data_IF_155806401114
#
_entry.id   IF_155806401114
#
_cell.length_a   1.000
_cell.length_b   1.000
_cell.length_c   1.000
_cell.angle_alpha   90.00
_cell.angle_beta   90.00
_cell.angle_gamma   90.00
#
_symmetry.space_group_name_H-M   'P 1'
#
loop_
_entity.id
_entity.type
_entity.pdbx_description
1 polymer ?
#
# COMPACT_ATOMS: atom_id res chain seq x y z
N UNK A 1 -2.89 17.98 7.20
CA UNK A 1 -2.01 17.74 6.24
C UNK A 1 -2.51 18.73 5.15
N UNK A 2 -4.02 18.11 4.99
CA UNK A 2 -4.80 18.32 3.98
C UNK A 2 -5.26 19.60 3.62
N UNK A 3 -5.81 20.81 4.73
CA UNK A 3 -5.87 22.06 4.51
C UNK A 3 -4.56 22.88 4.38
N UNK A 4 -3.15 22.28 4.08
CA UNK A 4 -1.96 22.70 4.03
C UNK A 4 -1.58 22.85 2.93
N UNK A 5 -2.29 21.62 2.31
CA UNK A 5 -2.33 21.12 0.40
C UNK A 5 -2.76 22.18 -0.13
N UNK A 6 -3.93 22.20 0.31
CA UNK A 6 -5.17 22.84 -0.63
C UNK A 6 -5.15 24.47 -0.62
N UNK A 7 -4.23 24.62 0.48
CA UNK A 7 -3.68 26.11 0.38
C UNK A 7 -2.55 26.20 -0.08
N UNK A 8 -1.83 25.26 -0.12
CA UNK A 8 -0.57 25.73 -1.30
C UNK A 8 -0.66 25.75 -2.46
N UNK A 9 -1.67 24.65 -3.12
CA UNK A 9 -2.43 24.27 -4.34
C UNK A 9 -3.04 25.69 -5.13
N UNK A 10 -4.16 26.29 -4.03
CA UNK A 10 -4.82 27.52 -4.65
C UNK A 10 -3.57 28.82 -4.76
N UNK A 11 -3.29 29.18 -3.40
CA UNK A 11 -2.27 30.39 -3.13
C UNK A 11 -0.92 30.08 -4.05
N UNK A 12 -0.21 29.12 -3.94
CA UNK A 12 1.04 29.20 -4.49
C UNK A 12 1.15 28.61 -6.19
N UNK A 13 -0.01 27.73 -6.53
CA UNK A 13 -0.24 27.52 -7.88
C UNK A 13 0.77 26.27 -8.05
N UNK A 14 0.90 25.34 -6.95
CA UNK A 14 2.04 24.49 -7.10
C UNK A 14 1.42 22.99 -7.16
N UNK A 15 1.54 22.04 -7.80
CA UNK A 15 1.27 20.64 -8.39
C UNK A 15 1.82 19.86 -7.18
N UNK A 16 1.60 19.45 -6.02
CA UNK A 16 1.76 18.74 -4.41
C UNK A 16 1.66 17.32 -5.46
N UNK A 17 2.53 16.30 -4.93
CA UNK A 17 2.29 14.96 -4.76
C UNK A 17 1.96 14.28 -3.35
N UNK A 18 0.66 14.06 -2.58
CA UNK A 18 1.17 13.80 -1.51
C UNK A 18 1.30 12.08 -1.59
N UNK A 19 2.23 11.82 -1.35
CA UNK A 19 2.98 10.42 -0.75
C UNK A 19 2.06 9.99 0.41
N UNK A 20 1.78 8.48 0.46
CA UNK A 20 1.32 8.31 2.06
C UNK A 20 1.72 8.20 3.22
N UNK A 21 1.18 8.83 4.20
CA UNK A 21 1.61 9.20 5.41
C UNK A 21 2.40 8.07 6.38
N UNK A 22 3.80 8.19 6.74
CA UNK A 22 4.37 7.35 7.19
C UNK A 22 4.70 7.02 8.92
N UNK A 23 4.60 6.29 9.58
CA UNK A 23 4.80 6.09 10.37
C UNK A 23 6.02 5.95 11.33
N UNK A 24 6.83 5.63 12.25
CA UNK A 24 8.07 5.83 12.63
C UNK A 24 7.88 4.32 13.58
N UNK A 25 8.65 3.49 13.09
CA UNK A 25 8.64 2.26 13.78
C UNK A 25 9.88 2.15 14.51
N UNK A 26 10.00 1.34 15.84
CA UNK A 26 11.15 0.81 16.35
C UNK A 26 11.43 -0.71 15.89
N UNK A 27 12.85 -0.22 16.05
CA UNK A 27 13.70 -1.82 15.25
C UNK A 27 14.82 -2.33 16.18
N UNK A 28 14.62 -3.33 16.86
CA UNK A 28 15.79 -3.82 17.85
C UNK A 28 16.76 -4.51 16.87
N UNK A 29 18.00 -4.28 17.25
CA UNK A 29 19.03 -5.46 16.75
C UNK A 29 19.46 -6.26 17.18
N UNK A 30 20.36 -7.02 16.84
CA UNK A 30 20.60 -8.33 17.01
C UNK A 30 21.84 -7.60 18.27
N UNK A 31 22.49 -6.56 18.02
CA UNK A 31 23.22 -6.14 19.17
C UNK A 31 23.23 -4.84 20.41
N UNK A 32 21.49 -5.27 20.73
CA UNK A 32 20.87 -4.57 21.22
C UNK A 32 20.58 -3.47 21.42
N UNK A 33 20.84 -2.57 20.04
CA UNK A 33 20.52 -1.47 19.74
C UNK A 33 19.09 -0.90 19.17
N UNK A 34 18.39 0.16 19.50
CA UNK A 34 17.49 0.38 19.22
C UNK A 34 17.40 1.56 18.39
N UNK A 35 16.85 1.29 16.60
CA UNK A 35 16.77 2.28 16.17
C UNK A 35 15.28 3.02 15.37
N UNK A 36 15.37 4.26 14.96
CA UNK A 36 13.63 4.42 14.35
C UNK A 36 13.76 4.28 13.39
N UNK A 37 13.35 4.33 12.80
CA UNK A 37 12.77 4.17 11.11
C UNK A 37 11.47 4.74 10.63
N UNK A 38 11.31 5.55 9.79
CA UNK A 38 10.56 6.20 9.12
C UNK A 38 10.45 6.17 7.75
N UNK A 39 11.22 5.70 6.92
CA UNK A 39 11.60 5.13 5.57
C UNK A 39 12.10 4.17 5.66
N UNK A 40 11.05 3.09 4.34
CA UNK A 40 11.19 1.23 4.70
C UNK A 40 12.47 1.37 3.80
N UNK A 41 13.18 2.77 3.24
CA UNK A 41 14.53 2.33 3.09
C UNK A 41 15.74 2.11 3.61
N UNK A 42 15.63 3.06 4.71
CA UNK A 42 16.43 2.72 5.93
C UNK A 42 16.40 1.41 6.93
N UNK A 43 15.42 0.53 6.28
CA UNK A 43 15.56 -0.65 7.35
C UNK A 43 17.14 -1.39 6.67
N UNK A 44 17.56 -1.36 8.36
CA UNK A 44 18.68 -2.54 8.74
C UNK A 44 18.07 -3.96 7.52
N UNK A 45 19.67 -4.92 7.13
CA UNK A 45 19.16 -6.25 6.72
C UNK A 45 18.38 -7.13 7.51
N UNK A 46 17.44 -7.71 7.06
CA UNK A 46 16.50 -8.75 7.75
C UNK A 46 17.70 -9.36 8.83
N UNK A 47 18.50 -9.70 8.15
CA UNK A 47 19.28 -10.23 9.26
C UNK A 47 20.01 -10.02 10.82
N UNK A 48 19.81 -8.73 10.43
CA UNK A 48 20.11 -7.96 11.87
C UNK A 48 19.32 -7.15 12.59
N UNK A 49 18.04 -7.89 12.38
CA UNK A 49 16.66 -7.06 12.65
C UNK A 49 16.26 -8.45 13.81
N UNK A 50 16.61 -8.13 15.36
CA UNK A 50 15.57 -9.39 16.51
C UNK A 50 14.36 -8.80 16.55
N UNK A 51 13.88 -7.99 16.83
CA UNK A 51 12.41 -7.61 17.03
C UNK A 51 12.01 -6.23 16.35
N UNK A 52 10.72 -6.65 15.87
CA UNK A 52 10.03 -5.08 14.52
C UNK A 52 8.44 -4.86 15.63
N UNK A 53 9.05 -3.10 16.44
CA UNK A 53 8.08 -2.89 16.95
C UNK A 53 6.81 -1.82 15.82
N UNK A 54 5.78 -2.07 15.99
CA UNK A 54 5.03 -0.97 15.49
C UNK A 54 4.56 0.32 16.22
N UNK A 55 4.27 1.48 16.26
CA UNK A 55 3.13 2.34 17.16
C UNK A 55 2.35 1.74 17.49
N UNK A 56 1.93 1.59 18.47
CA UNK A 56 -0.01 1.29 18.29
C UNK A 56 -0.74 3.10 18.93
N UNK A 57 -1.81 3.41 18.60
CA UNK A 57 -2.66 3.79 18.57
C UNK A 57 -3.61 3.98 19.85
N UNK A 58 -3.96 4.53 20.55
CA UNK A 58 -5.18 4.14 21.25
C UNK A 58 -6.47 5.46 20.55
N UNK A 59 -7.38 4.62 20.33
CA UNK A 59 -8.08 5.67 18.99
C UNK A 59 -9.64 4.97 20.02
N UNK A 60 -9.92 6.25 20.22
CA UNK A 60 -11.21 6.66 21.11
C UNK A 60 -12.43 6.97 19.79
N UNK A 61 -13.21 6.21 19.57
CA UNK A 61 -14.61 6.14 18.41
C UNK A 61 -15.91 6.62 19.37
N UNK A 62 -16.36 7.60 18.75
CA UNK A 62 -18.03 7.69 19.39
C UNK A 62 -18.69 7.89 18.25
N UNK A 63 -19.76 6.67 18.57
CA UNK A 63 -20.73 6.60 17.00
C UNK A 63 -21.65 6.34 17.79
N UNK A 64 -23.33 6.63 17.08
CA UNK A 64 -24.20 6.07 17.73
C UNK A 64 -24.52 4.75 17.19
N UNK A 65 -25.33 3.80 18.80
CA UNK A 65 -25.41 2.50 18.80
C UNK A 65 -26.05 2.04 17.54
N UNK A 66 -26.84 2.10 16.15
CA UNK A 66 -27.18 1.74 15.48
C UNK A 66 -25.67 1.36 13.91
N UNK A 67 -24.70 1.77 14.16
CA UNK A 67 -23.35 1.58 13.79
C UNK A 67 -22.18 0.92 14.35
N UNK A 68 -22.96 0.74 15.29
CA UNK A 68 -21.55 -0.33 16.44
C UNK A 68 -20.60 -1.50 15.54
N UNK A 69 -22.01 -2.12 15.47
CA UNK A 69 -21.42 -3.81 14.87
C UNK A 69 -20.52 -3.27 13.56
N UNK A 70 -20.99 -2.31 12.43
CA UNK A 70 -20.03 -2.12 11.40
C UNK A 70 -18.63 -1.43 11.57
N UNK A 71 -18.62 -0.75 12.96
CA UNK A 71 -17.08 0.56 13.40
C UNK A 71 -16.16 -0.75 13.88
N UNK A 72 -17.13 -2.01 14.99
CA UNK A 72 -16.40 -2.62 16.05
C UNK A 72 -15.50 -3.90 14.62
N UNK A 73 -16.48 -4.35 13.79
CA UNK A 73 -16.06 -5.24 12.22
C UNK A 73 -14.94 -4.02 11.63
N UNK A 74 -15.00 -2.72 11.64
CA UNK A 74 -13.94 -1.99 11.01
C UNK A 74 -12.40 -2.35 11.48
N UNK A 75 -12.51 -1.75 12.94
CA UNK A 75 -11.37 -1.35 13.95
C UNK A 75 -10.88 -3.08 14.20
N UNK A 76 -11.82 -4.54 14.24
CA UNK A 76 -11.14 -5.68 14.21
C UNK A 76 -10.36 -5.94 12.55
N UNK A 77 -10.93 -5.83 11.34
CA UNK A 77 -10.11 -5.85 10.30
C UNK A 77 -8.89 -4.86 10.12
N UNK A 78 -8.71 -4.00 10.93
CA UNK A 78 -7.34 -2.98 11.26
C UNK A 78 -6.51 -3.38 12.22
N UNK A 79 -6.92 -4.55 12.21
CA UNK A 79 -5.70 -5.14 13.49
C UNK A 79 -6.20 -4.66 14.93
N UNK A 80 -7.77 -4.23 15.18
CA UNK A 80 -7.60 -3.30 16.41
C UNK A 80 -7.74 -4.33 17.46
N UNK A 81 -7.67 -4.47 18.29
CA UNK A 81 -7.68 -4.57 20.09
C UNK A 81 -8.81 -3.57 20.73
N UNK A 82 -9.83 -4.56 21.12
CA UNK A 82 -11.04 -3.93 22.22
C UNK A 82 -10.58 -3.42 23.68
N UNK A 83 -10.09 -2.34 24.10
CA UNK A 83 -10.04 -2.10 25.53
C UNK A 83 -11.03 -1.95 26.36
N UNK A 84 -12.16 -0.89 25.82
CA UNK A 84 -12.81 -0.64 26.70
C UNK A 84 -14.29 -0.12 25.72
N UNK A 85 -15.53 -0.52 26.15
CA UNK A 85 -16.72 -0.11 25.65
C UNK A 85 -17.94 0.60 26.67
N UNK A 86 -18.29 1.68 26.27
CA UNK A 86 -18.92 3.02 27.20
C UNK A 86 -20.65 3.05 26.74
N UNK A 87 -21.58 2.05 27.13
CA UNK A 87 -22.60 3.15 26.63
C UNK A 87 -23.02 4.29 27.11
N UNK A 88 -23.31 5.56 26.38
CA UNK A 88 -23.62 7.21 26.53
C UNK A 88 -24.93 7.47 26.12
N UNK A 89 -26.11 6.47 26.58
CA UNK A 89 -27.52 6.64 26.00
C UNK A 89 -27.64 6.25 24.75
N UNK A 90 -28.17 6.99 23.98
CA UNK A 90 -27.76 6.56 22.10
C UNK A 90 -26.44 6.57 21.49
N UNK A 91 -25.13 7.44 22.26
CA UNK A 91 -24.00 6.47 21.59
C UNK A 91 -23.16 5.71 22.33
N UNK A 92 -22.16 5.53 21.71
CA UNK A 92 -21.32 4.12 22.49
C UNK A 92 -19.87 4.75 22.29
N UNK A 93 -18.97 5.05 23.19
CA UNK A 93 -17.92 5.34 23.05
C UNK A 93 -17.25 3.96 23.19
N UNK A 94 -16.39 3.83 21.98
CA UNK A 94 -15.48 2.32 21.80
C UNK A 94 -13.87 2.98 22.17
N UNK A 95 -13.18 2.39 22.80
CA UNK A 95 -11.63 2.35 22.88
C UNK A 95 -10.70 1.12 22.31
N UNK A 96 -10.12 1.35 21.36
CA UNK A 96 -9.31 0.46 20.35
C UNK A 96 -8.11 0.73 20.34
N UNK A 97 -7.31 0.15 20.90
CA UNK A 97 -5.47 -0.02 20.77
C UNK A 97 -5.12 -0.94 18.83
N UNK A 98 -4.76 0.20 17.96
CA UNK A 98 -5.14 -0.34 16.98
C UNK A 98 -3.25 0.35 16.30
N UNK A 99 -2.90 -0.28 15.48
CA UNK A 99 -1.95 -0.01 14.90
C UNK A 99 -1.46 1.37 14.12
N UNK A 100 -1.17 1.95 14.23
CA UNK A 100 -0.76 3.49 13.88
C UNK A 100 -0.66 3.81 12.12
N UNK A 101 -0.48 2.79 11.94
CA UNK A 101 -0.34 2.66 10.37
C UNK A 101 -0.75 1.64 9.51
N UNK A 102 -2.07 1.51 10.25
CA UNK A 102 -3.48 1.00 9.57
C UNK A 102 -4.84 2.55 10.20
N UNK A 103 -4.64 2.83 10.87
CA UNK A 103 -5.09 4.27 11.41
C UNK A 103 -4.59 5.35 9.95
N UNK A 104 -3.66 5.58 9.92
CA UNK A 104 -3.28 6.51 9.11
C UNK A 104 -2.79 6.55 7.34
N UNK A 105 -3.44 5.21 7.03
CA UNK A 105 -3.41 5.11 5.84
C UNK A 105 -5.22 5.41 5.06
N UNK A 106 -6.18 4.39 5.50
CA UNK A 106 -7.33 4.58 5.12
C UNK A 106 -8.63 4.94 5.92
N UNK A 107 -8.29 4.56 7.49
CA UNK A 107 -9.52 4.40 8.37
C UNK A 107 -10.20 5.40 8.65
N UNK A 108 -9.55 6.36 8.49
CA UNK A 108 -10.76 7.71 8.59
C UNK A 108 -12.03 7.89 7.53
N UNK A 109 -11.51 7.48 6.61
CA UNK A 109 -12.58 7.39 5.11
C UNK A 109 -13.33 6.69 5.66
N UNK A 110 -12.53 4.93 5.58
CA UNK A 110 -13.63 3.90 6.06
C UNK A 110 -14.69 3.84 7.02
N UNK A 111 -14.35 4.57 8.18
CA UNK A 111 -14.99 4.90 9.52
C UNK A 111 -16.13 5.90 8.98
N UNK A 112 -15.84 6.86 8.50
CA UNK A 112 -17.01 7.90 8.11
C UNK A 112 -18.22 7.14 7.10
N UNK A 113 -17.71 6.34 6.21
CA UNK A 113 -18.25 5.86 5.18
C UNK A 113 -19.27 4.65 6.04
N UNK A 114 -18.65 3.90 7.34
CA UNK A 114 -19.31 2.77 7.58
C UNK A 114 -20.87 2.99 8.42
N UNK A 115 -20.23 4.74 9.41
CA UNK A 115 -20.70 5.05 9.78
C UNK A 115 -21.57 6.55 9.42
N UNK A 116 -21.57 6.42 8.09
CA UNK A 116 -22.51 7.69 7.27
C UNK A 116 -22.08 9.08 7.67
N UNK A 117 -20.92 9.44 8.41
CA UNK A 117 -20.39 10.98 8.54
C UNK A 117 -20.56 10.68 10.42
N UNK A 118 -21.12 10.06 10.45
CA UNK A 118 -21.75 9.89 12.55
C UNK A 118 -20.77 9.66 13.80
N UNK A 119 -19.88 8.88 12.96
CA UNK A 119 -18.34 8.43 13.63
C UNK A 119 -17.29 9.60 14.07
N UNK A 120 -17.57 9.69 15.10
CA UNK A 120 -15.90 10.75 15.54
C UNK A 120 -14.59 9.58 15.94
N UNK A 121 -13.18 10.07 15.55
CA UNK A 121 -12.37 9.44 15.73
C UNK A 121 -11.37 10.45 16.38
N UNK A 122 -11.02 10.50 17.61
CA UNK A 122 -9.67 10.69 18.38
C UNK A 122 -8.39 9.37 18.49
N UNK A 123 -7.33 10.00 18.32
CA UNK A 123 -5.57 8.97 18.52
C UNK A 123 -5.26 9.24 18.95
N UNK A 124 -4.51 8.64 19.80
CA UNK A 124 -3.08 9.28 20.39
C UNK A 124 -2.15 7.83 20.66
N UNK A 125 -0.76 8.52 20.12
CA UNK A 125 0.41 7.08 20.52
C UNK A 125 0.08 6.66 22.01
N UNK A 126 0.30 5.74 22.11
CA UNK A 126 -0.03 4.66 23.11
C UNK A 126 2.08 4.21 23.72
N UNK A 127 2.06 3.23 23.04
CA UNK A 127 3.12 2.63 22.99
C UNK A 127 3.73 2.12 21.54
N UNK A 128 5.19 1.06 21.57
CA UNK A 128 5.58 0.22 21.08
C UNK A 128 5.11 -0.80 20.95
N UNK A 129 4.44 -1.94 20.22
CA UNK A 129 4.50 -3.31 20.46
C UNK A 129 5.30 -4.00 19.49
N UNK A 130 5.48 -5.25 19.51
CA UNK A 130 6.57 -6.32 18.64
C UNK A 130 5.40 -6.68 18.11
N UNK A 131 5.58 -6.45 16.68
CA UNK A 131 4.61 -7.45 15.72
C UNK A 131 5.54 -8.33 14.14
N UNK A 132 4.42 -8.88 13.64
CA UNK A 132 5.06 -9.83 12.67
C UNK A 132 5.16 -8.69 11.59
N UNK A 133 6.24 -7.96 11.14
CA UNK A 133 6.55 -7.10 10.30
C UNK A 133 7.29 -7.19 8.90
N UNK A 134 6.83 -6.66 8.01
CA UNK A 134 7.06 -7.22 6.28
C UNK A 134 7.94 -6.39 5.77
N UNK A 135 8.74 -5.94 5.24
CA UNK A 135 9.09 -4.89 4.20
C UNK A 135 8.75 -5.66 2.73
N UNK A 136 8.36 -5.27 1.67
CA UNK A 136 7.62 -5.23 0.84
C UNK A 136 7.98 -4.37 -0.49
N UNK A 137 8.63 -4.68 -1.13
CA UNK A 137 9.56 -4.31 -2.11
C UNK A 137 8.88 -4.37 -3.55
N UNK A 138 8.76 -3.07 -4.23
CA UNK A 138 7.81 -2.91 -5.68
C UNK A 138 9.04 -2.97 -6.54
N UNK A 139 9.13 -4.01 -7.58
CA UNK A 139 9.81 -4.04 -8.93
C UNK A 139 9.42 -3.87 -10.25
N UNK A 140 9.99 -3.18 -10.53
CA UNK A 140 9.56 -2.44 -12.27
C UNK A 140 10.45 -3.16 -13.23
N UNK A 141 10.38 -4.02 -14.49
CA UNK A 141 11.19 -4.85 -15.00
C UNK A 141 12.37 -5.36 -14.15
N UNK A 142 12.08 -5.58 -12.99
CA UNK A 142 13.36 -5.99 -11.92
C UNK A 142 14.07 -5.59 -11.33
N UNK A 143 13.91 -3.93 -11.46
CA UNK A 143 14.70 -2.75 -11.34
C UNK A 143 13.93 -2.40 -9.62
N UNK A 144 14.47 -2.49 -8.66
CA UNK A 144 13.36 -2.15 -7.04
C UNK A 144 13.40 -0.37 -6.91
N UNK A 145 12.02 0.09 -6.93
CA UNK A 145 11.57 1.01 -6.59
C UNK A 145 11.34 1.72 -5.25
N UNK A 146 12.55 1.98 -4.89
CA UNK A 146 12.25 2.16 -2.91
C UNK A 146 11.30 3.28 -2.84
N UNK A 147 10.65 3.93 -3.64
CA UNK A 147 9.70 5.07 -3.14
C UNK A 147 8.35 4.45 -2.99
N UNK A 148 8.13 2.65 -3.20
CA UNK A 148 7.27 2.48 -3.31
C UNK A 148 7.20 1.23 -2.48
N UNK A 149 8.40 1.08 -1.40
CA UNK A 149 8.28 0.44 -0.40
C UNK A 149 7.78 0.89 0.63
N UNK A 150 6.71 -0.55 1.10
CA UNK A 150 5.96 -0.25 2.16
C UNK A 150 6.12 -1.04 3.56
N UNK A 151 6.03 -0.90 4.53
CA UNK A 151 6.09 -2.23 5.39
C UNK A 151 4.91 -2.07 5.92
N UNK A 152 4.37 -3.87 6.51
CA UNK A 152 3.13 -4.56 6.30
C UNK A 152 2.99 -5.26 7.01
N UNK A 153 2.19 -5.95 7.89
CA UNK A 153 2.24 -6.92 8.79
C UNK A 153 2.14 -7.97 7.78
N UNK A 154 3.07 -9.25 7.58
CA UNK A 154 2.68 -10.71 7.27
C UNK A 154 1.69 -11.14 6.69
N UNK A 155 0.25 -11.05 7.16
CA UNK A 155 -0.77 -11.62 6.59
C UNK A 155 -1.53 -10.76 6.06
N UNK A 156 -1.13 -9.18 5.80
CA UNK A 156 -1.84 -8.49 5.10
C UNK A 156 -0.77 -8.43 3.79
N UNK A 157 0.29 -9.01 3.60
CA UNK A 157 1.44 -8.72 2.76
C UNK A 157 1.09 -8.55 1.52
N UNK A 158 0.09 -10.15 1.24
CA UNK A 158 -0.12 -10.67 -0.25
C UNK A 158 -1.39 -9.83 -0.54
N UNK A 159 -1.98 -9.60 0.30
CA UNK A 159 -2.78 -8.69 0.04
C UNK A 159 -2.58 -7.21 -0.60
N UNK A 160 -1.59 -6.47 0.16
CA UNK A 160 -1.44 -5.15 -0.19
C UNK A 160 -0.58 -5.21 -1.01
N UNK A 161 0.48 -6.22 -1.38
CA UNK A 161 1.45 -6.33 -2.50
C UNK A 161 0.85 -6.39 -3.97
N UNK A 162 -0.47 -7.18 -4.26
CA UNK A 162 -1.56 -7.29 -4.97
C UNK A 162 -2.23 -6.28 -5.44
N UNK A 163 -2.76 -5.23 -4.40
CA UNK A 163 -3.60 -4.13 -4.61
C UNK A 163 -2.86 -3.22 -5.73
N UNK A 164 -1.37 -2.83 -4.88
CA UNK A 164 -0.77 -1.81 -5.36
C UNK A 164 0.27 -1.74 -6.72
N UNK A 165 0.38 -3.82 -7.05
CA UNK A 165 0.91 -3.88 -8.30
C UNK A 165 -0.42 -3.53 -9.22
N UNK A 166 -1.67 -4.43 -9.17
CA UNK A 166 -3.09 -3.49 -9.77
C UNK A 166 -2.93 -2.70 -10.17
N UNK A 167 -3.21 -1.48 -9.13
CA UNK A 167 -3.25 -0.05 -9.18
C UNK A 167 -2.40 0.27 -10.42
N UNK A 168 -0.52 0.15 -9.89
CA UNK A 168 0.58 0.82 -10.95
C UNK A 168 0.38 0.19 -12.29
N UNK A 169 -0.69 -1.53 -12.57
CA UNK A 169 -0.81 -2.15 -13.57
C UNK A 169 -1.51 -1.05 -14.42
N UNK A 170 -2.76 -0.21 -14.06
CA UNK A 170 -3.58 0.70 -14.23
C UNK A 170 -3.37 2.11 -14.61
N UNK A 171 -2.20 2.81 -14.07
CA UNK A 171 -1.50 4.09 -13.60
C UNK A 171 -0.33 4.18 -15.30
N UNK A 172 0.25 2.62 -15.05
CA UNK A 172 1.61 2.25 -16.22
C UNK A 172 1.04 2.69 -17.41
N UNK A 173 1.25 3.65 -18.48
CA UNK A 173 1.05 3.38 -19.88
C UNK A 173 1.73 2.20 -20.87
N UNK A 174 1.03 1.71 -21.76
CA UNK A 174 1.37 0.64 -22.36
C UNK A 174 2.37 1.24 -23.47
N UNK A 175 3.37 0.17 -22.53
CA UNK A 175 4.92 0.53 -24.15
C UNK A 175 5.41 -0.32 -24.80
N UNK A 176 5.78 0.29 -25.93
CA UNK A 176 6.58 -1.35 -26.94
C UNK A 176 6.98 -2.83 -26.48
N UNK A 177 7.13 -2.37 -25.26
CA UNK A 177 7.39 -3.86 -24.48
C UNK A 177 6.79 -4.05 -23.40
N UNK A 178 6.53 -5.54 -22.79
CA UNK A 178 5.65 -5.89 -22.00
C UNK A 178 6.73 -5.30 -20.57
N UNK A 179 5.81 -4.81 -19.69
CA UNK A 179 6.51 -4.07 -18.68
C UNK A 179 5.96 -4.87 -17.41
N UNK A 180 6.83 -5.33 -16.66
CA UNK A 180 6.69 -6.69 -15.64
C UNK A 180 6.58 -5.39 -14.57
N UNK A 181 5.08 -5.68 -13.62
CA UNK A 181 5.48 -5.05 -12.50
C UNK A 181 5.62 -6.07 -10.83
N UNK A 182 6.19 -6.33 -10.32
CA UNK A 182 5.74 -7.44 -9.18
C UNK A 182 6.34 -6.78 -7.53
N UNK A 183 5.25 -7.13 -6.64
CA UNK A 183 5.70 -7.10 -5.40
C UNK A 183 6.72 -8.39 -4.88
N UNK A 184 7.37 -7.89 -3.99
CA UNK A 184 8.04 -9.05 -3.40
C UNK A 184 8.59 -8.52 -1.70
N UNK A 185 8.82 -9.80 -1.19
CA UNK A 185 9.14 -9.76 0.59
C UNK A 185 10.44 -10.42 0.16
N UNK A 186 11.90 -9.43 0.30
CA UNK A 186 12.99 -10.06 -0.01
C UNK A 186 12.96 -10.52 -1.09
N UNK A 187 13.49 -12.12 -1.36
CA UNK A 187 13.50 -12.85 -2.78
C UNK A 187 12.51 -13.64 -3.34
N UNK A 188 11.51 -13.09 -2.09
CA UNK A 188 9.88 -13.98 -2.78
C UNK A 188 9.36 -13.35 -3.46
N UNK A 189 8.85 -13.72 -4.89
CA UNK A 189 7.60 -12.79 -5.60
C UNK A 189 6.15 -13.15 -4.97
N UNK A 190 5.23 -11.82 -4.19
CA UNK A 190 4.26 -12.49 -3.60
C UNK A 190 3.08 -11.74 -4.38
N UNK A 191 3.24 -11.24 -5.38
CA UNK A 191 2.09 -10.48 -6.51
C UNK A 191 3.32 -9.94 -7.87
N UNK A 192 2.45 -10.01 -8.96
CA UNK A 192 2.72 -9.96 -10.45
C UNK A 192 1.88 -9.49 -11.15
N UNK A 193 1.70 -8.16 -11.84
CA UNK A 193 1.50 -8.01 -12.78
C UNK A 193 1.67 -7.46 -14.02
N UNK A 194 1.22 -7.81 -15.17
CA UNK A 194 2.09 -7.49 -16.61
C UNK A 194 1.33 -6.61 -17.67
N UNK A 195 1.93 -4.94 -17.70
CA UNK A 195 1.37 -3.85 -18.98
C UNK A 195 1.94 -4.79 -19.99
N UNK A 196 0.55 -5.25 -21.20
CA UNK A 196 0.97 -5.45 -22.34
C UNK A 196 1.16 -4.51 -23.05
N UNK A 197 2.44 -4.92 -24.02
CA UNK A 197 3.12 -4.04 -25.15
C UNK A 197 2.42 -3.69 -26.10
N UNK A 198 1.66 -2.43 -26.32
CA UNK A 198 1.55 -1.96 -27.63
C UNK A 198 1.59 -2.85 -29.04
N UNK A 199 0.85 -3.19 -29.57
CA UNK A 199 1.35 -4.13 -30.77
C UNK A 199 0.64 -3.65 -31.86
N UNK A 200 0.94 -2.79 -32.91
CA UNK A 200 0.55 -2.61 -33.83
C UNK A 200 0.29 -3.85 -34.79
N UNK A 201 -0.80 -3.77 -35.45
CA UNK A 201 -1.27 -5.39 -36.43
C UNK A 201 -0.41 -5.24 -37.60
N UNK A 202 0.18 -5.79 -37.83
CA UNK A 202 1.60 -5.90 -39.07
C UNK A 202 1.30 -6.64 -39.86
N UNK A 203 -0.08 -7.27 -39.36
CA UNK A 203 -0.93 -8.46 -40.51
C UNK A 203 -2.00 -7.42 -41.02
N UNK A 204 -2.49 -6.74 -41.13
CA UNK A 204 -3.56 -6.35 -41.47
C UNK A 204 -3.67 -6.11 -42.64
N UNK A 205 -2.61 -5.85 -43.96
CA UNK A 205 -2.31 -5.62 -44.86
C UNK A 205 -1.71 -7.05 -45.41
N UNK A 206 -2.01 -8.20 -45.26
CA UNK A 206 -1.40 -9.64 -45.78
C UNK A 206 -2.89 -9.90 -45.90
N UNK A 207 -3.27 -9.97 -47.35
CA UNK A 207 -4.39 -10.20 -47.76
C UNK A 207 -4.10 -11.87 -48.56
N UNK A 208 -3.93 -12.73 -47.57
CA UNK A 208 -3.68 -14.12 -48.26
C UNK A 208 -3.39 -15.20 -47.34
N UNK A 209 -2.87 -16.65 -48.18
CA UNK A 209 -2.55 -17.37 -47.35
C UNK A 209 -0.93 -17.59 -47.32
N UNK A 210 -0.43 -16.57 -47.70
CA UNK A 210 1.12 -17.15 -47.20
C UNK A 210 1.86 -16.46 -45.93
N UNK A 211 2.16 -17.81 -45.14
CA UNK A 211 2.37 -18.05 -44.21
C UNK A 211 3.99 -17.37 -44.00
N UNK A 212 4.46 -17.68 -45.14
CA UNK A 212 5.99 -16.70 -44.51
C UNK A 212 6.21 -15.57 -45.02
N UNK A 213 5.35 -14.82 -45.22
CA UNK A 213 4.92 -13.33 -45.59
C UNK A 213 4.73 -12.96 -44.11
N UNK A 214 3.58 -13.41 -43.49
CA UNK A 214 3.41 -13.49 -41.75
C UNK A 214 4.33 -13.31 -40.91
N UNK A 215 4.96 -14.82 -40.97
CA UNK A 215 6.25 -15.33 -40.15
C UNK A 215 7.42 -13.80 -40.25
N UNK A 216 7.89 -13.84 -41.31
CA UNK A 216 8.50 -12.65 -41.58
C UNK A 216 8.40 -10.90 -40.89
N UNK A 217 7.00 -10.89 -40.80
CA UNK A 217 6.76 -9.15 -40.28
C UNK A 217 6.57 -9.26 -38.89
N UNK A 218 6.28 -10.68 -38.11
CA UNK A 218 6.10 -11.14 -36.70
C UNK A 218 7.53 -11.22 -36.54
N UNK A 219 8.75 -12.18 -36.78
CA UNK A 219 9.76 -11.80 -36.49
C UNK A 219 10.41 -10.38 -36.25
N UNK A 220 10.31 -9.49 -37.50
CA UNK A 220 10.84 -8.28 -37.32
C UNK A 220 10.25 -7.00 -36.49
N UNK A 221 8.95 -7.66 -36.04
CA UNK A 221 8.48 -6.96 -34.43
C UNK A 221 8.60 -7.69 -33.51
N UNK A 222 9.14 -8.32 -33.47
CA UNK A 222 9.55 -9.21 -32.21
C UNK A 222 11.11 -9.03 -31.91
N UNK A 223 12.16 -8.63 -32.61
CA UNK A 223 13.51 -8.18 -32.69
C UNK A 223 13.07 -6.77 -32.56
N UNK A 224 12.91 -5.94 -33.20
CA UNK A 224 12.84 -4.67 -32.54
C UNK A 224 12.27 -4.40 -31.14
N UNK A 225 11.51 -4.65 -30.63
CA UNK A 225 10.92 -5.04 -29.39
C UNK A 225 11.90 -5.21 -28.06
N UNK A 226 12.86 -6.44 -28.70
CA UNK A 226 13.94 -6.45 -27.52
C UNK A 226 15.12 -6.24 -27.66
N UNK A 227 15.42 -4.84 -28.50
CA UNK A 227 16.72 -3.80 -28.79
C UNK A 227 16.04 -2.48 -27.55
N UNK A 228 14.53 -2.45 -27.40
CA UNK A 228 14.06 -1.17 -26.79
C UNK A 228 14.00 -2.01 -25.56
#
# INVERSE_FOLDING_TARGET
>A
MEIIQERLEREYDLDLITTAPSVIYEIEKKNGDVIYVDNPSHLPEPNNIEEFREPIARCQILVPQEFLGNVMTLCIERRGVQVDMRFMGRQVQLIFDIPMGEVVMDFFDRLKSVSRGFASLDYNFERYQADKLVRVDVLINGDKVDALAMIVHETQSRYRGNALVTKMKELIPRQMFDVAIQAAIGSQIIGRSTVKAMRKDVLAKCYGGDVSRKKKLLSKQKAGKKNV
#
